data_IF_493515036602
#
_entry.id   IF_493515036602
#
_cell.length_a   1.000
_cell.length_b   1.000
_cell.length_c   1.000
_cell.angle_alpha   90.00
_cell.angle_beta   90.00
_cell.angle_gamma   90.00
#
_symmetry.space_group_name_H-M   'P 1'
#
loop_
_entity.id
_entity.type
_entity.pdbx_description
1 polymer ?
#
# COMPACT_ATOMS: atom_id res chain seq x y z
N UNK A 1 10.16 17.18 7.11
CA UNK A 1 8.67 16.54 6.64
C UNK A 1 7.61 17.71 5.82
N UNK A 2 8.17 17.30 4.38
CA UNK A 2 6.70 17.83 3.17
C UNK A 2 5.39 17.28 3.67
N UNK A 3 4.68 18.38 3.83
CA UNK A 3 3.35 17.84 4.35
C UNK A 3 2.76 17.52 3.18
N UNK A 4 1.57 16.41 2.77
CA UNK A 4 1.02 16.77 1.56
C UNK A 4 -0.84 17.41 2.15
N UNK A 5 -1.40 17.79 0.57
CA UNK A 5 -2.62 18.34 0.42
C UNK A 5 -3.64 16.50 1.15
N UNK A 6 -4.65 17.05 2.29
CA UNK A 6 -5.29 15.83 2.64
C UNK A 6 -6.45 15.58 1.52
N UNK A 7 -6.20 14.63 0.47
CA UNK A 7 -7.09 14.07 -0.30
C UNK A 7 -7.99 12.83 0.49
N UNK A 8 -9.54 12.35 -0.03
CA UNK A 8 -9.55 11.16 0.10
C UNK A 8 -9.71 10.16 -1.53
N UNK A 9 -10.68 9.10 -1.54
CA UNK A 9 -11.14 8.42 -2.61
C UNK A 9 -11.41 8.96 -3.69
N UNK A 10 -12.24 10.04 -3.79
CA UNK A 10 -12.57 10.77 -4.93
C UNK A 10 -11.23 11.36 -6.19
N UNK A 11 -10.41 11.72 -4.94
CA UNK A 11 -9.29 12.34 -6.18
C UNK A 11 -8.90 10.87 -6.53
N UNK A 12 -8.67 9.98 -6.79
CA UNK A 12 -8.22 8.58 -7.89
C UNK A 12 -8.52 8.94 -9.17
N UNK A 13 -9.64 9.80 -9.16
CA UNK A 13 -10.73 10.42 -10.46
C UNK A 13 -10.36 11.16 -11.27
N UNK A 14 -9.68 12.31 -10.28
CA UNK A 14 -9.15 13.49 -10.86
C UNK A 14 -7.94 13.99 -10.73
N UNK A 15 -6.90 12.83 -10.13
CA UNK A 15 -5.37 12.89 -9.75
C UNK A 15 -4.59 13.17 -11.18
N UNK A 16 -3.41 14.02 -11.46
CA UNK A 16 -2.82 13.92 -12.52
C UNK A 16 -2.01 13.13 -12.94
N UNK A 17 -1.62 12.28 -12.16
CA UNK A 17 -1.06 10.72 -12.49
C UNK A 17 -2.31 9.71 -11.25
N UNK A 18 -2.64 8.47 -12.43
CA UNK A 18 -3.65 7.53 -12.47
C UNK A 18 -2.63 6.19 -12.68
N UNK A 19 -2.48 5.65 -11.41
CA UNK A 19 -2.19 3.85 -11.50
C UNK A 19 -2.89 2.83 -11.54
N UNK A 20 -3.12 2.12 -12.16
CA UNK A 20 -4.01 0.96 -11.90
C UNK A 20 -3.15 -0.18 -12.06
N UNK A 21 -3.02 -1.58 -11.17
CA UNK A 21 -2.69 -2.80 -11.53
C UNK A 21 -4.12 -3.46 -11.11
N UNK A 22 -3.83 -4.98 -11.65
CA UNK A 22 -4.59 -6.26 -11.39
C UNK A 22 -3.74 -7.36 -10.44
N UNK A 23 -3.38 -8.14 -9.85
CA UNK A 23 -2.07 -8.76 -9.41
C UNK A 23 -3.04 -10.21 -9.11
N UNK A 24 -2.52 -11.34 -9.23
CA UNK A 24 -3.45 -12.91 -8.62
C UNK A 24 -2.39 -13.09 -7.67
N UNK A 25 -2.71 -13.52 -6.23
CA UNK A 25 -1.77 -14.03 -5.18
C UNK A 25 -2.78 -15.08 -5.19
N UNK A 26 -2.00 -16.44 -4.78
CA UNK A 26 -2.61 -17.66 -4.41
C UNK A 26 -2.66 -18.39 -3.14
N UNK A 27 -3.21 -17.13 -2.68
CA UNK A 27 -3.74 -17.04 -1.23
C UNK A 27 -4.74 -16.26 -0.91
N UNK A 28 -5.50 -16.48 0.11
CA UNK A 28 -6.96 -15.84 0.31
C UNK A 28 -7.26 -14.27 0.48
N UNK A 29 -8.12 -13.91 0.32
CA UNK A 29 -8.33 -12.39 0.50
C UNK A 29 -7.58 -12.18 2.21
N UNK A 30 -7.83 -12.29 3.19
CA UNK A 30 -8.14 -11.99 4.47
C UNK A 30 -6.18 -12.18 4.71
N UNK A 31 -5.98 -13.26 4.11
CA UNK A 31 -4.27 -13.53 3.92
C UNK A 31 -3.55 -12.24 3.88
N UNK A 32 -4.26 -11.92 2.53
CA UNK A 32 -3.26 -11.10 1.97
C UNK A 32 -3.53 -9.58 2.23
N UNK A 33 -4.73 -9.33 2.78
CA UNK A 33 -5.16 -8.22 3.85
C UNK A 33 -4.68 -8.11 4.58
N UNK A 34 -4.21 -9.19 5.64
CA UNK A 34 -3.64 -9.02 7.06
C UNK A 34 -1.74 -8.74 6.83
N UNK A 35 -1.56 -9.49 5.71
CA UNK A 35 -0.07 -8.80 5.39
C UNK A 35 0.12 -7.70 5.04
N UNK A 36 -0.53 -6.59 4.23
CA UNK A 36 -0.69 -5.34 4.36
C UNK A 36 -0.82 -4.53 4.98
N UNK A 37 -2.01 -4.78 5.89
CA UNK A 37 -2.87 -3.70 7.23
C UNK A 37 -2.25 -3.71 8.34
N UNK A 38 -1.81 -5.04 8.84
CA UNK A 38 -1.82 -5.84 10.58
C UNK A 38 -0.70 -4.94 10.51
N UNK A 39 1.02 -5.05 9.99
CA UNK A 39 1.82 -4.70 10.45
C UNK A 39 2.53 -4.03 9.17
N UNK A 40 2.90 -2.63 9.35
CA UNK A 40 3.42 -1.93 8.53
C UNK A 40 4.80 -2.41 7.97
N UNK A 41 5.63 -2.75 9.34
CA UNK A 41 6.60 -3.56 8.75
C UNK A 41 7.05 -4.47 7.23
N UNK A 42 6.15 -5.48 7.78
CA UNK A 42 5.66 -6.14 6.08
C UNK A 42 6.10 -5.47 4.93
N UNK A 43 5.52 -4.57 4.54
CA UNK A 43 6.43 -4.15 3.27
C UNK A 43 7.10 -4.15 3.27
N UNK A 44 8.44 -4.04 3.57
CA UNK A 44 9.95 -4.48 3.80
C UNK A 44 9.92 -5.77 2.82
N UNK A 45 8.73 -6.44 3.25
CA UNK A 45 8.91 -7.99 2.69
C UNK A 45 8.83 -8.20 1.52
N UNK A 46 6.97 -7.24 0.91
CA UNK A 46 6.86 -8.14 -0.26
C UNK A 46 6.89 -6.79 -1.43
N UNK A 47 7.28 -5.41 -0.61
CA UNK A 47 6.85 -4.47 -1.75
C UNK A 47 8.49 -4.23 -2.20
N UNK A 48 9.16 -4.25 -3.40
CA UNK A 48 10.01 -3.82 -3.10
C UNK A 48 10.50 -1.98 -3.36
N UNK A 49 11.51 -1.79 -2.46
CA UNK A 49 12.49 -0.70 -1.99
C UNK A 49 11.45 -0.18 -0.78
N UNK A 50 10.39 -0.75 0.01
CA UNK A 50 10.77 -0.79 0.91
C UNK A 50 11.36 -1.38 2.04
N UNK A 51 11.53 -0.82 2.85
CA UNK A 51 12.47 -1.54 4.21
C UNK A 51 11.61 -1.90 5.47
N UNK A 52 12.25 -2.50 6.04
CA UNK A 52 11.24 -2.92 7.63
C UNK A 52 10.92 -2.07 9.11
N UNK A 53 11.25 -0.73 8.28
CA UNK A 53 11.50 -0.10 9.47
C UNK A 53 9.27 0.68 9.87
N UNK A 54 9.09 0.35 8.73
CA UNK A 54 7.45 0.61 9.18
C UNK A 54 6.92 0.10 10.59
N UNK A 55 5.99 0.96 10.83
CA UNK A 55 5.47 1.16 12.53
C UNK A 55 4.08 2.21 12.14
N UNK A 56 3.27 2.15 13.32
CA UNK A 56 1.91 2.49 13.78
C UNK A 56 2.55 3.68 14.43
N UNK A 57 1.95 4.37 14.46
CA UNK A 57 2.12 5.64 15.27
C UNK A 57 1.02 6.10 16.00
N UNK A 58 -0.14 5.50 15.82
CA UNK A 58 -1.78 5.37 16.62
C UNK A 58 -1.32 3.99 17.74
N UNK A 59 -1.97 4.41 18.78
CA UNK A 59 -1.99 3.09 19.22
C UNK A 59 -3.16 1.97 18.85
N UNK A 60 -3.13 0.99 18.71
CA UNK A 60 -4.16 0.00 18.92
C UNK A 60 -5.53 0.28 19.34
N UNK A 61 -6.38 -0.54 19.16
CA UNK A 61 -7.00 -1.78 17.86
C UNK A 61 -6.69 -0.02 16.34
N UNK A 62 -6.65 -0.94 15.18
CA UNK A 62 -6.17 -0.09 14.32
C UNK A 62 -7.22 -0.20 13.05
N UNK A 63 -7.62 0.96 12.14
CA UNK A 63 -8.48 0.94 11.71
C UNK A 63 -8.92 2.39 11.15
N UNK A 64 -9.15 2.29 10.65
CA UNK A 64 -9.88 3.95 10.17
C UNK A 64 -9.58 5.04 11.04
N UNK A 65 -8.46 6.41 10.13
CA UNK A 65 -7.99 7.18 11.00
C UNK A 65 -7.02 7.02 12.09
N UNK A 66 -6.37 5.22 11.70
CA UNK A 66 -4.82 5.07 12.29
C UNK A 66 -3.74 5.83 11.32
N UNK A 67 -2.75 6.07 11.98
CA UNK A 67 -1.63 6.77 11.16
C UNK A 67 -0.21 6.06 11.33
N UNK A 68 0.35 5.44 10.26
CA UNK A 68 1.51 4.60 10.17
C UNK A 68 2.61 5.33 9.71
N UNK A 69 4.25 4.93 9.71
CA UNK A 69 4.94 5.46 8.87
C UNK A 69 5.54 4.09 7.92
N UNK A 70 5.87 4.20 6.52
CA UNK A 70 6.59 3.07 6.02
C UNK A 70 8.08 4.09 5.62
N UNK A 71 9.22 3.28 5.27
CA UNK A 71 10.07 3.85 4.56
C UNK A 71 10.01 3.50 3.17
N UNK A 72 10.40 4.04 1.60
CA UNK A 72 10.34 3.56 0.76
C UNK A 72 11.90 4.18 0.32
N UNK A 73 12.90 3.47 -0.26
CA UNK A 73 14.38 4.10 -1.10
C UNK A 73 15.03 5.44 0.35
N UNK A 74 15.10 5.38 1.44
CA UNK A 74 15.04 6.15 2.44
C UNK A 74 14.10 7.05 2.73
N UNK A 75 13.11 7.13 1.77
CA UNK A 75 12.23 8.48 2.03
C UNK A 75 11.17 7.83 2.98
N UNK A 76 10.66 8.51 4.42
CA UNK A 76 10.10 8.35 5.19
C UNK A 76 8.82 9.00 4.62
N UNK A 77 7.73 8.36 4.76
CA UNK A 77 6.01 8.10 4.49
C UNK A 77 5.04 8.25 5.38
N UNK A 78 4.37 9.54 5.69
CA UNK A 78 3.33 9.09 6.76
C UNK A 78 2.12 9.00 6.29
N UNK A 79 1.29 8.03 6.58
CA UNK A 79 0.26 7.75 6.05
C UNK A 79 -1.07 7.89 7.09
N UNK A 80 -2.51 8.00 6.50
CA UNK A 80 -3.67 7.82 7.54
C UNK A 80 -4.12 6.71 6.80
N UNK A 81 -4.92 5.86 7.13
CA UNK A 81 -6.23 4.65 7.01
C UNK A 81 -7.46 5.57 6.67
N UNK A 82 -7.45 5.51 5.38
CA UNK A 82 -8.79 6.16 4.91
C UNK A 82 -10.40 4.92 4.71
N UNK A 83 -9.68 3.49 4.76
CA UNK A 83 -10.88 2.33 4.79
C UNK A 83 -10.07 1.42 5.39
N UNK A 84 -10.79 0.20 6.14
CA UNK A 84 -10.39 -0.99 6.46
C UNK A 84 -11.51 -1.01 6.97
N UNK A 85 -11.83 -2.12 5.53
CA UNK A 85 -12.66 -3.38 5.93
C UNK A 85 -11.90 -4.86 5.67
N UNK A 86 -11.91 -4.95 6.75
CA UNK A 86 -11.28 -6.24 6.51
C UNK A 86 -11.21 -7.39 5.70
N UNK A 87 -10.48 -7.98 5.06
CA UNK A 87 -10.34 -8.69 4.23
C UNK A 87 -10.83 -8.45 2.77
N UNK A 88 -11.41 -7.43 2.67
CA UNK A 88 -11.99 -6.94 1.73
C UNK A 88 -11.31 -5.21 1.31
N UNK A 89 -11.08 -4.57 1.88
CA UNK A 89 -10.41 -3.11 0.95
C UNK A 89 -9.93 -2.68 2.60
N UNK A 90 -8.63 -2.00 2.04
CA UNK A 90 -7.73 -1.44 2.55
C UNK A 90 -7.37 0.26 1.85
N UNK A 91 -7.36 1.27 2.14
CA UNK A 91 -7.01 2.36 1.61
C UNK A 91 -6.39 3.56 2.82
N UNK A 92 -5.99 4.22 2.21
CA UNK A 92 -4.65 4.94 2.48
C UNK A 92 -4.47 6.45 1.79
N UNK A 93 -3.93 7.42 2.64
CA UNK A 93 -3.62 8.78 1.75
C UNK A 93 -2.05 8.87 2.66
N UNK A 94 -1.15 9.43 1.63
CA UNK A 94 -0.16 10.12 1.89
C UNK A 94 -0.17 11.45 3.01
N UNK A 95 0.59 11.17 4.14
CA UNK A 95 -0.30 12.89 5.01
C UNK A 95 1.19 13.93 4.53
N UNK A 96 2.39 13.36 5.16
CA UNK A 96 4.13 13.49 4.74
C UNK A 96 4.88 13.19 3.99
N UNK A 97 6.33 13.47 3.35
CA UNK A 97 7.39 12.60 3.31
C UNK A 97 8.42 13.65 3.38
N UNK A 98 9.89 12.82 3.69
CA UNK A 98 11.36 13.34 3.79
C UNK A 98 11.52 14.16 2.52
N UNK A 99 10.75 13.60 1.65
CA UNK A 99 10.87 14.40 0.24
C UNK A 99 10.04 14.71 -0.58
N UNK A 100 9.91 16.29 -0.94
CA UNK A 100 9.38 16.86 -1.73
C UNK A 100 8.90 16.39 -3.13
N UNK A 101 8.67 14.98 -3.23
CA UNK A 101 8.33 13.76 -4.18
C UNK A 101 6.63 14.31 -5.11
N UNK A 102 5.49 14.69 -3.58
CA UNK A 102 4.39 14.86 -4.08
C UNK A 102 3.81 16.09 -3.21
N UNK A 103 2.27 16.42 -3.87
CA UNK A 103 1.65 17.47 -3.25
C UNK A 103 0.10 16.54 -2.61
N UNK A 104 0.28 15.25 -3.25
CA UNK A 104 -1.29 14.29 -2.69
C UNK A 104 -0.27 13.08 -3.20
N UNK A 105 -0.97 11.86 -3.03
CA UNK A 105 -1.26 10.60 -2.54
C UNK A 105 -2.24 9.83 -1.99
N UNK A 106 -2.73 9.02 -2.43
CA UNK A 106 -3.95 8.65 -1.91
C UNK A 106 -3.82 6.69 -2.68
N UNK A 107 -3.94 5.59 -1.73
CA UNK A 107 -4.03 4.73 -2.77
C UNK A 107 -5.27 3.71 -1.90
N UNK A 108 -5.46 2.64 -3.03
CA UNK A 108 -7.01 1.70 -2.64
C UNK A 108 -6.61 0.18 -3.11
N UNK A 109 -7.01 -0.54 -2.38
CA UNK A 109 -6.71 -1.98 -2.74
C UNK A 109 -7.58 -2.92 -2.42
N UNK A 110 -8.75 -3.66 -3.35
CA UNK A 110 -9.16 -4.14 -3.32
C UNK A 110 -9.01 -5.95 -3.37
N UNK A 111 -9.61 -6.75 -1.92
CA UNK A 111 -9.50 -7.75 -1.74
C UNK A 111 -10.27 -9.20 -2.18
N UNK A 112 -10.33 -9.53 -3.52
CA UNK A 112 -11.45 -10.02 -4.14
C UNK A 112 -11.03 -11.51 -4.28
N UNK A 113 -11.93 -12.48 -3.90
CA UNK A 113 -11.66 -14.09 -3.81
C UNK A 113 -12.02 -14.37 -5.49
N UNK A 114 -10.53 -14.96 -5.96
CA UNK A 114 -10.57 -15.66 -7.35
C UNK A 114 -11.86 -17.35 -7.19
N UNK A 115 -11.59 -18.00 -8.32
CA UNK A 115 -12.33 -19.00 -8.81
C UNK A 115 -11.15 -20.40 -8.12
N UNK A 116 -10.17 -19.69 -8.25
CA UNK A 116 -8.93 -20.58 -6.93
C UNK A 116 -8.85 -20.82 -5.96
N UNK A 117 -9.63 -19.65 -5.00
CA UNK A 117 -9.71 -19.65 -3.19
C UNK A 117 -8.33 -18.71 -3.70
N UNK A 118 -7.77 -17.89 -4.28
CA UNK A 118 -6.74 -17.45 -4.33
C UNK A 118 -7.45 -15.78 -3.84
N UNK A 119 -6.80 -14.42 -4.04
CA UNK A 119 -7.03 -12.97 -4.56
C UNK A 119 -6.75 -12.57 -5.37
N UNK A 120 -7.77 -12.31 -6.45
CA UNK A 120 -7.42 -10.98 -7.09
C UNK A 120 -7.27 -9.70 -6.09
N UNK A 121 -6.20 -9.16 -6.37
CA UNK A 121 -5.54 -7.43 -5.74
C UNK A 121 -5.78 -6.90 -6.75
N UNK A 122 -6.93 -5.76 -6.98
CA UNK A 122 -7.21 -4.62 -7.89
C UNK A 122 -6.37 -3.50 -6.55
N UNK A 123 -5.64 -2.72 -7.44
CA UNK A 123 -4.87 -1.44 -6.84
C UNK A 123 -4.63 -0.35 -7.66
N UNK A 124 -5.63 0.72 -7.02
CA UNK A 124 -5.66 1.85 -7.63
C UNK A 124 -5.12 3.21 -6.87
N UNK A 125 -3.89 3.62 -7.05
CA UNK A 125 -3.26 4.75 -6.50
C UNK A 125 -3.59 6.33 -7.72
N UNK A 126 -3.52 7.49 -6.79
CA UNK A 126 -3.82 8.65 -7.47
C UNK A 126 -2.74 10.07 -6.80
N UNK A 127 -2.47 10.50 -7.60
CA UNK A 127 -0.96 11.24 -7.17
C UNK A 127 -1.24 12.77 -7.55
N UNK A 128 -0.64 13.73 -7.31
CA UNK A 128 -0.15 15.00 -8.07
C UNK A 128 0.93 15.36 -7.07
N UNK A 129 2.14 15.18 -8.48
CA UNK A 129 3.74 15.38 -8.57
C UNK A 129 3.99 16.69 -8.36
N UNK A 130 5.09 16.80 -7.40
CA UNK A 130 6.02 18.11 -7.39
C UNK A 130 6.92 18.27 -8.38
N UNK A 131 7.03 19.49 -9.20
CA UNK A 131 7.95 19.65 -10.68
C UNK A 131 9.06 18.42 -10.65
N UNK A 132 9.91 18.04 -9.77
CA UNK A 132 11.22 16.93 -9.59
C UNK A 132 10.58 15.86 -9.73
N UNK A 133 9.09 15.25 -9.45
CA UNK A 133 8.72 14.35 -9.94
C UNK A 133 7.98 14.09 -11.36
N UNK A 134 7.85 15.31 -11.60
CA UNK A 134 6.92 15.37 -13.02
C UNK A 134 7.56 14.63 -14.16
N UNK A 135 9.33 14.94 -13.84
CA UNK A 135 9.61 14.15 -14.87
C UNK A 135 9.96 12.49 -15.12
N UNK A 136 9.25 11.83 -13.97
CA UNK A 136 9.66 10.73 -13.80
C UNK A 136 7.93 9.90 -14.69
N UNK A 137 6.86 10.69 -14.55
CA UNK A 137 5.43 10.69 -15.05
C UNK A 137 5.63 9.59 -15.63
N UNK A 138 6.06 9.79 -16.74
CA UNK A 138 6.06 8.67 -18.51
C UNK A 138 6.54 7.57 -18.07
N UNK A 139 7.71 7.07 -17.21
CA UNK A 139 8.04 6.20 -16.89
C UNK A 139 7.04 4.87 -15.85
N UNK A 140 6.15 6.12 -15.15
CA UNK A 140 5.41 5.83 -13.67
C UNK A 140 4.72 4.50 -13.83
N UNK A 141 3.92 4.53 -14.77
CA UNK A 141 3.04 3.13 -15.16
C UNK A 141 3.69 2.13 -15.46
N UNK A 142 4.90 1.72 -16.39
CA UNK A 142 5.65 0.35 -16.76
C UNK A 142 6.36 -0.14 -14.97
N UNK A 143 7.37 0.83 -14.36
CA UNK A 143 7.52 0.46 -13.42
C UNK A 143 6.91 0.04 -12.10
N UNK A 144 5.42 0.81 -12.07
CA UNK A 144 4.18 0.42 -11.34
C UNK A 144 3.56 -1.08 -11.30
N UNK A 145 3.76 -1.36 -13.25
CA UNK A 145 3.26 -2.63 -13.12
C UNK A 145 4.24 -3.59 -12.72
N UNK A 146 5.11 -3.65 -12.87
CA UNK A 146 6.83 -4.58 -12.78
C UNK A 146 6.47 -3.81 -11.03
N UNK A 147 6.60 -3.42 -10.28
CA UNK A 147 6.78 -3.38 -9.10
C UNK A 147 4.98 -4.36 -8.40
N UNK A 148 4.54 -4.01 -8.79
CA UNK A 148 2.75 -4.93 -8.18
C UNK A 148 2.96 -6.29 -8.90
N UNK A 149 3.98 -6.79 -9.64
CA UNK A 149 4.11 -8.07 -10.32
C UNK A 149 4.81 -8.50 -9.06
N UNK A 150 6.05 -7.63 -8.61
CA UNK A 150 6.70 -8.53 -7.54
C UNK A 150 6.14 -8.47 -6.55
N UNK A 151 5.49 -7.35 -5.84
CA UNK A 151 4.90 -7.83 -4.81
C UNK A 151 3.56 -8.74 -4.81
N UNK A 152 3.19 -9.17 -5.67
CA UNK A 152 2.32 -10.54 -6.21
C UNK A 152 2.86 -11.75 -5.89
N UNK A 153 4.55 -11.83 -6.41
CA UNK A 153 5.33 -12.86 -6.17
C UNK A 153 5.50 -12.91 -4.71
N UNK A 154 6.34 -11.81 -4.39
CA UNK A 154 6.57 -12.17 -2.48
C UNK A 154 5.63 -12.19 -1.65
N UNK A 155 3.99 -11.87 -1.67
CA UNK A 155 3.15 -12.10 -1.29
C UNK A 155 2.73 -13.90 -1.23
N UNK A 156 2.55 -14.26 -2.55
CA UNK A 156 2.71 -15.60 -2.68
C UNK A 156 4.06 -17.03 -1.87
N UNK A 157 5.23 -16.20 -2.19
CA UNK A 157 6.09 -16.63 -1.50
C UNK A 157 6.51 -16.75 0.28
N UNK A 158 5.95 -15.75 0.79
CA UNK A 158 6.09 -14.99 1.80
C UNK A 158 5.50 -16.03 2.86
N UNK A 159 6.37 -15.51 3.96
CA UNK A 159 5.32 -17.16 5.26
C UNK A 159 5.25 -15.92 6.10
N UNK A 160 4.43 -15.09 5.85
CA UNK A 160 3.94 -14.01 7.08
C UNK A 160 2.60 -14.48 7.43
N UNK A 161 2.30 -16.04 7.57
CA UNK A 161 1.42 -16.93 7.85
C UNK A 161 1.05 -17.90 8.61
N UNK A 162 2.57 -18.01 9.28
CA UNK A 162 2.65 -19.02 10.14
C UNK A 162 1.60 -18.89 11.36
N UNK A 163 0.67 -19.57 11.26
CA UNK A 163 -0.11 -19.52 12.28
C UNK A 163 1.08 -19.62 13.66
N UNK A 164 0.40 -19.34 14.77
CA UNK A 164 1.06 -19.11 16.51
C UNK A 164 0.72 -20.83 16.15
N UNK A 165 1.95 -21.34 16.51
CA UNK A 165 1.53 -22.73 16.61
C UNK A 165 1.10 -22.53 18.24
N UNK A 166 -0.77 -22.81 18.50
CA UNK A 166 -0.84 -23.44 19.97
C UNK A 166 0.01 -24.42 20.49
N UNK A 167 0.93 -23.51 21.20
CA UNK A 167 1.51 -24.82 22.30
C UNK A 167 0.50 -25.26 23.44
N UNK A 168 -0.39 -26.48 23.18
CA UNK A 168 -1.31 -26.88 24.14
C UNK A 168 -0.03 -27.17 25.59
#
# INVERSE_FOLDING_TARGET
MFACEAVDLDFLDTAPIRLRATVNVGRPPSEVFAALAHDPANWGEFFPGFDRSGRWQTPGPHGVGSRYTKRLIGITIEESVLVWDEGARLAFRVDATTAPAVHAWVEDYHFESDDSDGTLLRVAMGGKPRLAFKLATPVLPRVFTLLMTRMGQNLERGRWFSTPTTNT
#
